data_IF_377154275641
#
_entry.id   IF_377154275641
#
_cell.length_a   1.000
_cell.length_b   1.000
_cell.length_c   1.000
_cell.angle_alpha   90.00
_cell.angle_beta   90.00
_cell.angle_gamma   90.00
#
_symmetry.space_group_name_H-M   'P 1'
#
loop_
_entity.id
_entity.type
_entity.pdbx_description
1 polymer ?
#
# COMPACT_ATOMS: atom_id res chain seq x y z
N UNK A 1 18.28 26.76 -8.37
CA UNK A 1 17.94 26.04 -8.75
C UNK A 1 17.80 24.38 -7.67
N UNK A 2 17.26 23.95 -7.18
CA UNK A 2 17.83 22.41 -6.70
C UNK A 2 17.20 21.38 -7.02
N UNK A 3 18.17 20.90 -7.24
CA UNK A 3 18.59 19.13 -7.89
C UNK A 3 17.56 18.39 -6.51
N UNK A 4 16.56 18.10 -7.51
CA UNK A 4 16.20 16.60 -6.45
C UNK A 4 16.20 15.21 -7.12
N UNK A 5 16.57 14.34 -6.67
CA UNK A 5 17.25 13.14 -7.10
C UNK A 5 15.76 12.00 -6.56
N UNK A 6 15.46 11.16 -7.52
CA UNK A 6 14.23 10.15 -7.67
C UNK A 6 14.56 8.33 -7.33
N UNK A 7 14.31 8.25 -6.23
CA UNK A 7 14.54 6.78 -6.31
C UNK A 7 13.89 6.18 -6.15
N UNK A 8 13.71 4.49 -7.32
CA UNK A 8 12.38 3.93 -7.55
C UNK A 8 11.28 5.13 -8.13
N UNK A 9 9.98 4.49 -8.39
CA UNK A 9 9.34 4.80 -9.31
C UNK A 9 8.54 6.26 -8.40
N UNK A 10 8.40 7.36 -8.57
CA UNK A 10 7.71 8.42 -7.84
C UNK A 10 6.72 8.76 -9.13
N UNK A 11 5.60 8.83 -8.61
CA UNK A 11 4.10 9.08 -9.34
C UNK A 11 4.68 10.58 -9.98
N UNK A 12 4.36 10.38 -11.90
CA UNK A 12 4.34 11.40 -12.36
C UNK A 12 3.93 12.86 -11.72
N UNK A 13 2.53 12.39 -11.67
CA UNK A 13 1.38 13.49 -10.75
C UNK A 13 1.76 14.04 -9.86
N UNK A 14 2.71 13.39 -8.98
CA UNK A 14 3.21 13.85 -7.43
C UNK A 14 4.96 15.14 -8.37
N UNK A 15 5.85 14.62 -9.26
CA UNK A 15 6.67 14.98 -9.46
C UNK A 15 6.20 16.62 -10.54
N UNK A 16 5.10 16.26 -11.25
CA UNK A 16 4.25 17.62 -12.01
C UNK A 16 3.99 19.33 -11.11
N UNK A 17 4.05 18.14 -9.98
CA UNK A 17 3.91 19.65 -8.64
C UNK A 17 5.05 20.60 -8.46
N UNK A 18 6.16 19.84 -8.62
CA UNK A 18 7.55 20.72 -8.55
C UNK A 18 7.12 21.64 -9.23
N UNK A 19 7.87 22.81 -9.23
CA UNK A 19 7.88 23.86 -10.03
C UNK A 19 9.21 23.72 -10.70
N UNK A 20 9.26 23.85 -11.99
CA UNK A 20 10.44 23.72 -12.83
C UNK A 20 11.42 24.86 -12.68
N UNK A 21 10.52 26.19 -12.09
CA UNK A 21 11.28 27.39 -12.22
C UNK A 21 12.60 27.47 -10.70
N UNK A 22 12.00 26.47 -10.18
CA UNK A 22 12.95 26.05 -8.81
C UNK A 22 13.87 24.73 -8.38
N UNK A 23 13.31 23.73 -8.74
CA UNK A 23 13.42 22.07 -8.97
C UNK A 23 14.02 21.80 -10.61
N UNK A 24 15.04 21.16 -10.19
CA UNK A 24 15.36 20.06 -11.43
C UNK A 24 15.46 18.82 -10.76
N UNK A 25 14.55 18.18 -11.41
CA UNK A 25 14.50 16.08 -11.52
C UNK A 25 15.03 15.94 -11.77
N UNK A 26 15.94 15.02 -11.44
CA UNK A 26 16.94 14.15 -11.72
C UNK A 26 17.11 12.45 -11.59
N UNK A 27 17.07 11.68 -12.21
CA UNK A 27 17.49 10.05 -11.22
C UNK A 27 18.71 10.52 -11.65
N UNK A 28 19.69 10.88 -11.62
CA UNK A 28 21.01 10.48 -12.08
C UNK A 28 21.74 11.53 -11.30
N UNK A 29 21.90 11.75 -10.03
CA UNK A 29 22.85 13.04 -9.79
C UNK A 29 23.63 12.49 -8.45
N UNK A 30 24.81 12.69 -8.33
CA UNK A 30 25.87 12.48 -7.12
C UNK A 30 25.57 13.19 -6.05
N UNK A 31 25.52 14.63 -6.57
CA UNK A 31 24.80 15.91 -5.62
C UNK A 31 23.27 16.25 -5.31
N UNK A 32 22.44 15.62 -5.17
CA UNK A 32 21.28 16.19 -4.55
C UNK A 32 20.95 17.02 -3.65
N UNK A 33 20.14 18.25 -3.85
CA UNK A 33 19.85 18.99 -2.52
C UNK A 33 18.24 18.45 -1.51
N UNK A 34 17.62 17.35 -2.67
CA UNK A 34 16.30 16.92 -1.66
C UNK A 34 16.45 15.48 -2.64
N UNK A 35 16.14 14.49 -2.02
CA UNK A 35 16.09 12.93 -2.24
C UNK A 35 13.98 12.71 -2.44
N UNK A 36 13.80 12.44 -3.16
CA UNK A 36 12.36 11.61 -2.89
C UNK A 36 12.85 10.13 -3.16
N UNK A 37 12.27 9.23 -2.15
CA UNK A 37 12.33 7.68 -1.99
C UNK A 37 10.88 7.37 -2.03
N UNK A 38 10.67 5.44 -2.25
CA UNK A 38 10.15 5.25 -2.04
C UNK A 38 9.87 4.30 -1.06
N UNK A 39 10.74 2.82 -1.58
CA UNK A 39 11.08 1.36 -0.88
C UNK A 39 12.42 1.68 -1.15
N UNK A 40 13.40 2.52 -2.11
CA UNK A 40 15.18 1.83 -1.65
C UNK A 40 15.33 2.04 -0.24
N UNK A 41 16.44 1.01 0.35
CA UNK A 41 17.25 0.91 0.98
C UNK A 41 18.36 2.13 0.90
N UNK A 42 18.27 2.92 2.09
CA UNK A 42 18.80 4.35 2.61
C UNK A 42 19.70 4.21 3.64
N UNK A 43 19.69 3.28 4.12
CA UNK A 43 20.31 3.07 5.39
C UNK A 43 21.88 3.19 5.44
N UNK A 44 22.24 2.50 4.39
CA UNK A 44 23.97 2.71 4.21
C UNK A 44 24.33 3.80 3.28
N UNK A 45 23.47 4.68 2.35
CA UNK A 45 24.01 5.42 1.12
C UNK A 45 24.43 6.72 2.22
N UNK A 46 25.90 6.84 1.52
CA UNK A 46 26.38 8.16 2.08
C UNK A 46 25.34 9.52 1.40
N UNK A 47 25.69 10.54 2.22
CA UNK A 47 24.67 11.75 1.95
C UNK A 47 25.87 12.53 2.14
N UNK A 48 25.37 13.61 0.43
CA UNK A 48 26.24 14.96 0.26
C UNK A 48 26.24 16.31 1.24
N UNK A 49 27.07 17.07 1.36
CA UNK A 49 27.03 17.90 2.05
C UNK A 49 25.89 18.63 1.75
N UNK A 50 25.38 18.97 0.62
CA UNK A 50 24.52 19.85 0.31
C UNK A 50 22.76 18.79 0.58
N UNK A 51 22.57 18.09 0.58
CA UNK A 51 21.23 17.29 0.91
C UNK A 51 20.53 18.16 2.04
N UNK A 52 19.94 18.63 2.03
CA UNK A 52 18.85 19.38 2.76
C UNK A 52 17.26 18.64 3.40
N UNK A 53 17.04 17.52 2.29
CA UNK A 53 15.92 16.84 2.85
C UNK A 53 15.23 15.37 1.98
N UNK A 54 14.94 14.59 2.51
CA UNK A 54 14.43 13.52 2.26
C UNK A 54 13.21 13.04 2.57
N UNK A 55 12.12 13.21 1.06
CA UNK A 55 11.10 13.06 1.41
C UNK A 55 10.20 11.73 0.73
N UNK A 56 9.77 10.99 1.60
CA UNK A 56 9.33 9.34 1.39
C UNK A 56 7.76 9.06 0.94
N UNK A 57 7.63 8.56 -0.34
CA UNK A 57 6.22 8.57 -0.69
C UNK A 57 5.65 7.42 0.02
N UNK A 58 5.00 7.11 1.16
CA UNK A 58 4.86 5.96 1.86
C UNK A 58 5.28 7.12 3.53
N UNK A 59 4.20 6.00 4.51
CA UNK A 59 3.55 6.01 6.08
C UNK A 59 5.42 5.71 6.87
N UNK A 60 5.96 5.24 6.60
CA UNK A 60 7.07 4.37 7.01
C UNK A 60 8.41 5.06 6.79
N UNK A 61 9.64 4.84 8.18
CA UNK A 61 10.48 5.39 7.35
C UNK A 61 11.69 4.48 7.67
N UNK A 62 11.33 3.00 8.01
CA UNK A 62 12.41 2.06 8.37
C UNK A 62 13.60 1.72 7.40
N UNK A 63 13.53 2.25 5.72
CA UNK A 63 14.63 2.55 5.25
C UNK A 63 15.62 3.59 5.02
N UNK A 64 15.20 4.82 6.43
CA UNK A 64 15.67 6.33 6.00
C UNK A 64 16.57 5.89 7.37
N UNK A 65 18.18 6.42 7.23
CA UNK A 65 18.57 6.71 8.76
C UNK A 65 18.25 7.85 8.97
N UNK A 66 17.31 7.84 10.16
CA UNK A 66 16.47 9.39 10.44
C UNK A 66 17.32 9.85 11.64
N UNK A 67 18.34 8.81 12.19
CA UNK A 67 19.47 9.90 13.36
C UNK A 67 20.62 10.11 12.78
N UNK A 68 21.54 9.77 11.49
CA UNK A 68 21.64 10.40 11.06
C UNK A 68 21.66 11.12 9.77
N UNK A 69 20.24 11.16 9.45
CA UNK A 69 19.97 12.63 8.75
C UNK A 69 20.23 13.84 10.26
N UNK A 70 19.62 13.21 11.33
CA UNK A 70 19.11 14.53 12.28
C UNK A 70 20.32 14.58 12.44
N UNK A 71 21.59 14.23 12.74
CA UNK A 71 22.84 14.85 12.78
C UNK A 71 23.61 15.82 12.09
N UNK A 72 23.25 15.22 10.82
CA UNK A 72 23.30 16.16 9.21
C UNK A 72 22.56 17.03 8.91
N UNK A 73 21.70 17.30 9.65
CA UNK A 73 20.36 18.71 9.65
C UNK A 73 19.66 18.06 8.51
N UNK A 74 19.66 17.01 7.97
CA UNK A 74 18.68 16.53 6.79
C UNK A 74 17.61 16.57 7.35
N UNK A 75 16.14 16.97 6.78
CA UNK A 75 14.92 16.80 7.41
C UNK A 75 14.33 15.73 6.23
N UNK A 76 13.76 15.04 7.11
CA UNK A 76 12.70 13.93 6.81
C UNK A 76 11.02 14.18 6.81
N UNK A 77 10.87 13.96 5.49
CA UNK A 77 9.13 13.97 5.54
C UNK A 77 8.72 12.71 5.07
N UNK A 78 7.62 12.31 5.67
CA UNK A 78 6.62 11.30 5.22
C UNK A 78 5.27 11.36 4.66
N UNK A 79 4.34 10.98 4.20
CA UNK A 79 3.31 10.78 3.76
C UNK A 79 2.11 9.65 4.41
N UNK A 80 2.07 9.85 6.09
CA UNK A 80 1.34 9.21 6.75
C UNK A 80 -0.30 9.31 5.85
N UNK A 81 -1.01 8.09 6.15
CA UNK A 81 -2.70 8.19 5.79
C UNK A 81 -3.14 7.84 4.33
N UNK A 82 -1.98 8.60 3.50
CA UNK A 82 -2.10 8.42 1.87
C UNK A 82 -2.54 7.71 1.57
N UNK A 83 -2.03 6.44 1.47
CA UNK A 83 -3.17 5.07 0.61
C UNK A 83 -3.96 4.62 2.17
N UNK A 84 -4.35 5.07 3.18
CA UNK A 84 -5.03 4.30 4.18
C UNK A 84 -6.62 3.71 3.68
N UNK A 85 -6.98 4.64 2.92
CA UNK A 85 -8.33 3.84 2.07
C UNK A 85 -8.24 2.96 1.24
N UNK A 86 -7.39 3.01 0.15
CA UNK A 86 -7.10 1.39 -0.38
C UNK A 86 -6.83 0.44 0.17
N UNK A 87 -5.82 0.44 1.36
CA UNK A 87 -5.23 -0.65 1.91
C UNK A 87 -6.71 -1.35 2.96
N UNK A 88 -7.54 -0.33 3.54
CA UNK A 88 -8.59 -0.59 3.86
C UNK A 88 -9.67 -1.55 3.18
N UNK A 89 -10.00 -0.95 1.65
CA UNK A 89 -10.89 -1.26 0.96
C UNK A 89 -10.32 -2.85 0.32
N UNK A 90 -9.12 -3.13 0.33
CA UNK A 90 -8.35 -4.40 -0.09
C UNK A 90 -8.53 -5.03 1.49
N UNK A 91 -8.35 -4.94 2.48
CA UNK A 91 -8.49 -5.71 3.57
C UNK A 91 -9.47 -6.00 3.89
N UNK A 92 -11.00 -5.05 3.22
CA UNK A 92 -12.19 -6.01 3.25
C UNK A 92 -12.63 -6.93 2.25
N UNK A 93 -12.18 -6.34 1.10
CA UNK A 93 -12.01 -7.15 -0.36
C UNK A 93 -11.76 -8.57 0.00
N UNK A 94 -10.71 -8.78 0.68
CA UNK A 94 -9.31 -10.27 0.99
C UNK A 94 -10.61 -10.83 2.20
N UNK A 95 -11.01 -10.02 2.60
CA UNK A 95 -11.71 -10.68 4.36
C UNK A 95 -12.93 -11.31 3.58
N UNK A 96 -14.08 -10.90 2.38
CA UNK A 96 -14.82 -11.75 1.67
C UNK A 96 -14.22 -12.49 0.88
N UNK A 97 -13.51 -12.25 -0.21
CA UNK A 97 -12.96 -12.96 -0.95
C UNK A 97 -12.35 -14.78 0.10
N UNK A 98 -11.69 -14.47 0.94
CA UNK A 98 -11.38 -15.53 1.86
C UNK A 98 -12.63 -16.01 2.54
N UNK A 99 -13.45 -15.40 2.74
CA UNK A 99 -14.67 -16.35 3.84
C UNK A 99 -15.75 -17.05 2.86
N UNK A 100 -15.77 -16.54 1.36
CA UNK A 100 -16.45 -17.23 -0.40
C UNK A 100 -15.82 -17.89 -0.54
N UNK A 101 -14.48 -18.42 -0.77
CA UNK A 101 -13.51 -19.07 -1.66
C UNK A 101 -13.07 -18.74 -2.50
N UNK A 102 -13.34 -17.34 -3.09
CA UNK A 102 -13.84 -16.86 -4.73
C UNK A 102 -12.61 -17.15 -5.47
N UNK A 103 -11.09 -17.03 -4.42
CA UNK A 103 -9.77 -17.22 -5.49
C UNK A 103 -9.78 -18.77 -6.33
N UNK A 104 -10.18 -19.85 -5.22
CA UNK A 104 -10.08 -21.11 -5.57
C UNK A 104 -11.41 -21.23 -6.70
N UNK A 105 -12.75 -20.88 -6.77
CA UNK A 105 -13.80 -20.86 -7.64
C UNK A 105 -13.24 -20.24 -8.75
N UNK A 106 -13.02 -19.24 -8.52
CA UNK A 106 -12.05 -18.29 -10.30
C UNK A 106 -11.13 -19.34 -10.55
N UNK A 107 -10.09 -19.94 -10.18
CA UNK A 107 -9.21 -20.86 -10.52
C UNK A 107 -10.09 -22.02 -11.54
N UNK A 108 -11.11 -22.82 -10.40
CA UNK A 108 -11.80 -23.95 -10.78
C UNK A 108 -12.62 -23.31 -12.28
N UNK A 109 -12.84 -22.35 -12.33
CA UNK A 109 -13.91 -21.76 -13.60
C UNK A 109 -12.98 -21.54 -14.89
N UNK A 110 -12.17 -21.34 -14.72
CA UNK A 110 -10.82 -21.01 -15.50
C UNK A 110 -10.48 -22.33 -16.07
N UNK A 111 -10.28 -23.47 -15.46
CA UNK A 111 -10.10 -24.92 -15.99
C UNK A 111 -11.34 -25.74 -17.03
N UNK A 112 -12.63 -24.79 -16.60
CA UNK A 112 -13.62 -25.16 -17.65
C UNK A 112 -13.83 -24.48 -18.88
N UNK A 113 -12.89 -23.86 -19.48
CA UNK A 113 -12.64 -23.00 -20.92
C UNK A 113 -13.12 -24.72 -21.61
N UNK A 114 -14.01 -24.35 -22.65
CA UNK A 114 -14.35 -25.18 -23.19
C UNK A 114 -14.94 -26.55 -23.62
N UNK A 115 -15.66 -26.59 -22.10
CA UNK A 115 -16.30 -27.62 -21.73
C UNK A 115 -17.93 -27.36 -22.31
N UNK A 116 -18.23 -28.83 -23.10
CA UNK A 116 -19.70 -28.66 -23.90
C UNK A 116 -20.64 -28.70 -22.83
N UNK A 117 -20.32 -28.77 -21.28
CA UNK A 117 -21.17 -29.38 -20.70
C UNK A 117 -21.31 -28.35 -19.24
N UNK A 118 -20.51 -27.60 -19.51
CA UNK A 118 -20.38 -26.38 -18.58
C UNK A 118 -21.01 -26.00 -17.14
N UNK A 119 -22.54 -25.99 -18.03
CA UNK A 119 -23.61 -25.69 -17.22
C UNK A 119 -23.83 -26.85 -16.02
N UNK A 120 -23.77 -27.98 -16.64
CA UNK A 120 -24.04 -29.60 -15.44
C UNK A 120 -22.81 -29.73 -14.81
N UNK A 121 -21.66 -29.19 -15.13
CA UNK A 121 -20.55 -29.63 -14.55
C UNK A 121 -20.08 -28.28 -13.00
N UNK A 122 -20.97 -26.95 -13.66
CA UNK A 122 -21.13 -25.70 -13.00
C UNK A 122 -22.15 -26.01 -11.37
N UNK A 123 -22.97 -26.48 -12.12
CA UNK A 123 -24.43 -26.99 -11.08
C UNK A 123 -23.83 -28.03 -9.78
N UNK A 124 -22.82 -29.47 -10.47
CA UNK A 124 -22.47 -30.40 -9.57
C UNK A 124 -20.88 -29.67 -8.83
N UNK A 125 -20.33 -28.81 -9.60
CA UNK A 125 -19.24 -28.24 -8.91
C UNK A 125 -19.15 -27.13 -7.93
N UNK A 126 -20.42 -26.75 -7.63
CA UNK A 126 -20.22 -25.08 -7.05
C UNK A 126 -20.06 -25.64 -5.72
N UNK A 127 -20.53 -26.46 -5.06
CA UNK A 127 -21.01 -26.95 -3.70
C UNK A 127 -19.70 -26.79 -3.32
N UNK A 128 -18.74 -27.23 -3.89
CA UNK A 128 -17.06 -27.46 -3.21
C UNK A 128 -16.72 -25.93 -2.58
N UNK A 129 -17.19 -25.06 -3.37
CA UNK A 129 -16.65 -23.52 -2.60
C UNK A 129 -17.63 -23.10 -2.05
N UNK A 130 -18.32 -23.50 -1.55
CA UNK A 130 -19.16 -23.20 -0.48
C UNK A 130 -18.80 -22.21 0.84
N UNK A 131 -18.74 -20.90 1.45
CA UNK A 131 -18.70 -20.00 2.23
C UNK A 131 -18.97 -19.85 3.11
N UNK A 132 -18.76 -18.81 3.93
CA UNK A 132 -19.56 -18.54 5.29
C UNK A 132 -19.37 -17.13 5.21
N UNK A 133 -20.69 -16.11 5.50
CA UNK A 133 -21.13 -14.74 5.31
C UNK A 133 -19.98 -14.30 6.38
N UNK A 134 -20.01 -13.12 6.22
CA UNK A 134 -19.07 -12.12 7.67
C UNK A 134 -20.11 -11.96 8.10
N UNK A 135 -21.19 -11.19 8.12
CA UNK A 135 -22.29 -11.01 8.88
C UNK A 135 -22.57 -12.24 10.27
N UNK A 136 -22.62 -10.74 11.43
CA UNK A 136 -22.17 -11.71 12.94
C UNK A 136 -21.39 -12.52 13.14
N UNK A 137 -20.14 -12.59 12.46
CA UNK A 137 -18.72 -12.82 12.73
C UNK A 137 -18.41 -11.85 13.76
N UNK A 138 -17.27 -11.72 14.31
CA UNK A 138 -16.34 -11.34 15.19
C UNK A 138 -15.40 -11.14 14.68
N UNK A 139 -14.97 -9.59 14.34
CA UNK A 139 -13.66 -9.23 13.84
C UNK A 139 -12.53 -8.21 15.48
N UNK A 140 -11.26 -9.27 15.08
CA UNK A 140 -10.22 -8.46 15.83
C UNK A 140 -9.57 -7.62 15.21
N UNK A 141 -8.97 -6.13 15.76
CA UNK A 141 -8.41 -5.64 14.53
C UNK A 141 -7.37 -4.97 16.02
N UNK A 142 -5.79 -5.20 15.13
CA UNK A 142 -4.99 -5.16 16.09
C UNK A 142 -4.45 -3.95 15.70
N UNK A 143 -4.52 -2.47 16.38
CA UNK A 143 -3.94 -1.20 15.86
C UNK A 143 -4.98 -0.34 15.08
N UNK A 144 -5.49 0.29 15.77
CA UNK A 144 -6.63 1.47 15.78
C UNK A 144 -6.49 2.71 14.69
N UNK A 145 -5.00 2.51 13.73
CA UNK A 145 -4.58 3.60 13.15
C UNK A 145 -5.38 4.05 12.03
N UNK A 146 -4.75 4.82 11.22
CA UNK A 146 -5.28 5.18 9.80
C UNK A 146 -6.17 3.90 9.17
N UNK A 147 -5.79 2.95 8.93
CA UNK A 147 -6.19 2.06 8.22
C UNK A 147 -7.13 1.04 8.97
N UNK A 148 -6.96 0.58 10.43
CA UNK A 148 -7.35 -0.38 11.45
C UNK A 148 -8.94 0.13 11.56
N UNK A 149 -8.84 1.68 12.08
CA UNK A 149 -10.03 2.24 11.73
C UNK A 149 -11.19 2.35 10.98
N UNK A 150 -10.43 2.18 9.52
CA UNK A 150 -11.53 2.38 8.90
C UNK A 150 -12.25 1.08 8.40
N UNK A 151 -10.75 -0.40 8.52
CA UNK A 151 -11.59 -1.67 8.44
C UNK A 151 -12.58 -1.85 9.66
N UNK A 152 -12.65 -1.21 11.04
CA UNK A 152 -13.33 -1.52 11.87
C UNK A 152 -14.63 -1.34 11.45
N UNK A 153 -14.73 0.03 11.38
CA UNK A 153 -15.91 0.94 10.68
C UNK A 153 -16.50 -0.05 9.43
N UNK A 154 -16.17 -0.12 8.46
CA UNK A 154 -16.39 -0.94 7.21
C UNK A 154 -17.33 -2.57 7.99
N UNK A 155 -16.28 -3.22 8.73
CA UNK A 155 -16.62 -4.25 9.13
C UNK A 155 -18.11 -4.71 9.83
N UNK A 156 -17.88 -3.23 10.55
CA UNK A 156 -19.25 -2.68 11.79
C UNK A 156 -20.52 -2.69 10.93
N UNK A 157 -20.65 -1.83 9.70
CA UNK A 157 -21.19 -1.82 8.64
C UNK A 157 -22.18 -2.93 7.66
N UNK A 158 -21.27 -3.88 7.53
CA UNK A 158 -20.85 -5.48 6.90
C UNK A 158 -21.78 -6.46 8.16
N UNK A 159 -21.69 -5.97 8.95
CA UNK A 159 -23.41 -6.71 10.08
C UNK A 159 -22.04 -7.46 11.08
N UNK A 160 -20.50 -7.15 11.41
CA UNK A 160 -19.79 -7.88 11.83
C UNK A 160 -20.11 -7.69 13.58
N UNK A 161 -19.59 -8.25 14.18
CA UNK A 161 -18.99 -7.59 15.34
C UNK A 161 -17.46 -7.62 15.71
N UNK A 162 -16.98 -6.12 15.92
CA UNK A 162 -15.94 -5.55 16.13
C UNK A 162 -15.19 -5.48 17.19
N UNK A 163 -13.58 -6.09 17.45
CA UNK A 163 -13.14 -5.50 18.86
C UNK A 163 -11.69 -4.95 18.42
N UNK A 164 -11.31 -3.87 18.65
CA UNK A 164 -10.39 -2.94 18.30
C UNK A 164 -9.60 -3.00 19.73
N UNK A 165 -8.00 -2.97 19.26
CA UNK A 165 -7.00 -2.65 20.46
C UNK A 165 -5.77 -1.52 19.92
#
# INVERSE_FOLDING_TARGET
MYTIKTLNAISPVGLAKLNNKQFDVAVDTDAPDGILVRSADMLNTAFNDNLLAIARAGAGVNNIPLERCSEQGIVVFNTPGANANAVAELVIGMLIAGSRNVAAAAQWCQGLTGDPSMAKTVEKGKKQFVGNEIKGKTLGVIGLGAIGSRVANCAIELGMEVYGY
#
